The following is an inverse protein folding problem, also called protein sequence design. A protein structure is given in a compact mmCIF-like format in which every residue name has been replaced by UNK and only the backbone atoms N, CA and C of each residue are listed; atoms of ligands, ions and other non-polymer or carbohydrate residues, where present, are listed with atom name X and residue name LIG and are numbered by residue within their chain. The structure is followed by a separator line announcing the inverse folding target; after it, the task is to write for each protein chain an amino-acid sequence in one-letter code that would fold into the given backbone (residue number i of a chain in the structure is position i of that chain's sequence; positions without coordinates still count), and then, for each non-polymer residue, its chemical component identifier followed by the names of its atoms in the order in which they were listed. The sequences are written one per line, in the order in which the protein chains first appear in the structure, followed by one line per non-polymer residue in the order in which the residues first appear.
data_IF_466951326891
#
_entry.id   IF_466951326891
#
_cell.length_a   1.000
_cell.length_b   1.000
_cell.length_c   1.000
_cell.angle_alpha   90.00
_cell.angle_beta   90.00
_cell.angle_gamma   90.00
#
_symmetry.space_group_name_H-M   'P 1'
#
loop_
_entity.id
_entity.type
_entity.pdbx_description
1 polymer ?
#
# COMPACT_ATOMS: atom_id res chain seq x y z
N UNK A 1 -37.87 6.85 -5.18
CA UNK A 1 -36.48 7.30 -5.30
C UNK A 1 -36.73 7.92 -6.98
N UNK A 2 -36.96 9.48 -6.82
CA UNK A 2 -36.57 9.76 -7.65
C UNK A 2 -35.12 9.79 -8.99
N UNK A 3 -35.42 9.03 -9.93
CA UNK A 3 -33.86 8.68 -10.83
C UNK A 3 -33.22 10.08 -11.03
N UNK A 4 -32.00 9.98 -10.42
CA UNK A 4 -30.88 11.42 -10.45
C UNK A 4 -30.58 10.82 -12.20
N UNK A 5 -31.05 11.16 -13.16
CA UNK A 5 -30.80 11.32 -14.33
C UNK A 5 -29.48 11.97 -15.30
N UNK A 6 -29.01 12.57 -14.09
CA UNK A 6 -27.82 13.41 -14.62
C UNK A 6 -26.65 12.96 -14.13
N UNK A 7 -26.52 12.20 -13.09
CA UNK A 7 -25.43 11.62 -12.95
C UNK A 7 -24.54 10.29 -13.24
N UNK A 8 -23.27 9.93 -13.83
CA UNK A 8 -22.79 8.66 -14.08
C UNK A 8 -22.69 7.80 -13.12
N UNK A 9 -22.58 6.57 -13.44
CA UNK A 9 -22.60 5.48 -12.89
C UNK A 9 -22.04 5.64 -11.74
N UNK A 10 -20.33 5.64 -11.75
CA UNK A 10 -19.87 6.16 -10.75
C UNK A 10 -19.66 6.90 -10.09
N UNK A 11 -20.72 8.32 -10.15
CA UNK A 11 -20.90 9.20 -9.00
C UNK A 11 -22.45 8.97 -8.66
N UNK A 12 -23.09 8.11 -9.22
CA UNK A 12 -24.62 7.96 -8.51
C UNK A 12 -23.93 6.89 -7.55
N UNK A 13 -22.88 5.80 -7.31
CA UNK A 13 -22.55 5.04 -6.68
C UNK A 13 -21.94 5.53 -5.74
N UNK A 14 -21.34 6.42 -5.43
CA UNK A 14 -20.57 7.65 -4.19
C UNK A 14 -21.58 7.97 -3.62
N UNK A 15 -22.65 8.72 -4.28
CA UNK A 15 -23.81 9.84 -3.72
C UNK A 15 -24.62 8.27 -3.15
N UNK A 16 -24.94 7.19 -3.38
CA UNK A 16 -25.87 6.22 -3.41
C UNK A 16 -24.67 6.07 -1.60
N UNK A 17 -23.73 5.73 -1.81
CA UNK A 17 -22.86 5.37 -0.39
C UNK A 17 -22.82 6.08 0.75
N UNK A 18 -23.24 7.82 0.61
CA UNK A 18 -23.28 8.99 1.20
C UNK A 18 -24.83 9.26 1.91
N UNK A 19 -25.84 8.46 1.11
CA UNK A 19 -27.27 8.57 1.22
C UNK A 19 -27.62 7.33 2.72
N UNK A 20 -26.92 6.42 2.25
CA UNK A 20 -27.19 4.98 2.83
C UNK A 20 -26.74 5.37 4.51
N UNK A 21 -25.43 5.97 4.40
CA UNK A 21 -24.92 6.29 5.88
C UNK A 21 -25.49 7.76 6.57
N UNK A 22 -26.51 8.26 5.95
CA UNK A 22 -27.40 9.03 6.69
C UNK A 22 -27.16 10.92 6.67
N UNK A 23 -25.97 10.87 5.88
CA UNK A 23 -25.25 11.98 5.87
C UNK A 23 -26.12 13.25 5.04
N UNK A 24 -27.43 12.82 4.02
CA UNK A 24 -28.14 13.26 3.53
C UNK A 24 -29.39 13.09 4.15
N UNK A 25 -30.66 13.97 4.41
CA UNK A 25 -31.71 13.71 5.08
C UNK A 25 -32.50 13.69 3.33
N UNK A 26 -32.38 14.66 2.66
CA UNK A 26 -33.39 14.61 1.39
C UNK A 26 -32.34 15.53 0.41
N UNK A 27 -32.76 15.46 -0.85
CA UNK A 27 -32.06 15.96 -2.12
C UNK A 27 -33.07 17.43 -2.49
N UNK A 28 -32.45 18.21 -2.04
CA UNK A 28 -33.23 19.37 -2.84
C UNK A 28 -32.90 19.74 -4.32
N UNK A 29 -33.58 19.55 -5.15
CA UNK A 29 -33.70 20.24 -6.41
C UNK A 29 -32.11 19.66 -7.18
N UNK A 30 -31.43 20.12 -7.06
CA UNK A 30 -29.99 20.27 -7.64
C UNK A 30 -29.28 18.29 -7.58
N UNK A 31 -28.77 17.87 -8.04
CA UNK A 31 -27.97 16.08 -7.39
C UNK A 31 -26.50 17.05 -7.69
N UNK A 32 -26.62 17.83 -8.14
CA UNK A 32 -24.80 18.34 -8.21
C UNK A 32 -24.50 19.81 -6.74
N UNK A 33 -25.40 20.31 -6.13
CA UNK A 33 -25.31 21.13 -5.21
C UNK A 33 -24.33 20.47 -4.44
N UNK A 34 -24.59 19.31 -3.89
CA UNK A 34 -23.71 18.36 -2.64
C UNK A 34 -22.43 18.31 -2.73
N UNK A 35 -21.94 18.33 -4.80
CA UNK A 35 -20.53 18.32 -4.97
C UNK A 35 -20.00 19.96 -4.70
N UNK A 36 -20.03 20.90 -3.79
CA UNK A 36 -20.12 21.93 -3.68
C UNK A 36 -19.86 22.36 -1.81
N UNK A 37 -20.65 21.25 -1.39
CA UNK A 37 -20.66 21.47 0.55
C UNK A 37 -19.16 20.16 0.39
N UNK A 38 -18.29 20.44 1.97
CA UNK A 38 -17.02 20.46 2.06
C UNK A 38 -17.43 18.79 2.33
N UNK A 39 -18.26 17.98 2.62
CA UNK A 39 -19.10 16.72 2.64
C UNK A 39 -18.81 16.30 1.42
N UNK A 40 -19.49 16.66 0.38
CA UNK A 40 -19.55 15.92 -0.70
C UNK A 40 -18.20 15.98 -1.76
N UNK A 41 -17.32 17.12 -1.73
CA UNK A 41 -16.11 17.61 -1.80
C UNK A 41 -15.34 16.29 -1.53
N UNK A 42 -15.28 16.12 -0.21
CA UNK A 42 -14.57 15.05 0.18
C UNK A 42 -14.88 13.39 -0.18
N UNK A 43 -16.34 13.19 0.22
CA UNK A 43 -16.23 11.79 -0.35
C UNK A 43 -16.20 11.54 -1.84
N UNK A 44 -16.39 12.81 -2.80
CA UNK A 44 -16.07 12.83 -4.47
C UNK A 44 -14.56 12.45 -4.66
N UNK A 45 -13.89 13.38 -3.58
CA UNK A 45 -12.04 12.55 -4.29
C UNK A 45 -11.56 11.77 -3.25
N UNK A 46 -12.08 11.29 -1.84
CA UNK A 46 -11.96 9.88 -1.24
C UNK A 46 -13.27 9.22 -0.77
N UNK A 47 -13.68 9.05 -1.89
CA UNK A 47 -14.58 7.57 -1.46
C UNK A 47 -14.80 6.79 -0.13
N UNK A 48 -13.59 6.15 0.03
CA UNK A 48 -13.07 5.38 0.81
C UNK A 48 -12.50 5.22 2.39
N UNK A 49 -12.93 7.10 2.35
CA UNK A 49 -12.16 8.13 3.40
C UNK A 49 -13.38 8.32 4.73
N UNK A 50 -14.65 7.75 4.19
CA UNK A 50 -15.68 8.44 4.92
C UNK A 50 -15.45 8.05 6.05
N UNK A 51 -14.81 7.18 7.52
CA UNK A 51 -14.72 6.98 8.46
C UNK A 51 -13.56 8.42 8.99
N UNK A 52 -13.17 9.30 8.35
CA UNK A 52 -12.32 10.65 8.59
C UNK A 52 -13.40 11.50 8.74
N UNK A 53 -14.91 11.55 7.96
CA UNK A 53 -15.98 12.52 8.16
C UNK A 53 -16.45 11.97 9.39
N UNK A 54 -16.81 10.75 10.07
CA UNK A 54 -17.75 10.50 10.85
C UNK A 54 -16.74 10.71 12.34
N UNK A 55 -15.18 11.02 11.92
CA UNK A 55 -14.77 11.55 13.03
C UNK A 55 -15.06 13.02 12.90
N UNK A 56 -14.95 13.13 12.21
CA UNK A 56 -15.46 15.12 12.04
C UNK A 56 -16.97 15.60 12.59
N UNK A 57 -17.82 14.72 12.31
CA UNK A 57 -19.04 14.84 12.89
C UNK A 57 -19.43 14.95 14.57
N UNK A 58 -18.17 13.91 14.98
CA UNK A 58 -18.34 13.65 16.36
C UNK A 58 -18.12 14.78 17.00
N UNK A 59 -16.85 15.54 16.55
CA UNK A 59 -16.17 17.06 16.75
C UNK A 59 -16.78 18.28 16.89
N UNK A 60 -17.68 18.55 15.74
CA UNK A 60 -18.73 19.37 15.30
C UNK A 60 -19.82 18.97 15.81
N UNK A 61 -20.49 17.64 15.70
CA UNK A 61 -21.73 17.54 16.44
C UNK A 61 -22.86 17.32 14.96
N UNK A 62 -22.63 17.73 14.11
CA UNK A 62 -23.58 17.90 12.99
C UNK A 62 -23.24 17.62 11.30
N UNK A 63 -23.09 17.26 10.31
CA UNK A 63 -22.14 16.86 8.98
C UNK A 63 -21.48 18.01 8.67
N UNK A 64 -20.04 18.10 8.18
CA UNK A 64 -19.16 19.51 8.35
C UNK A 64 -19.50 20.08 7.22
N UNK A 65 -19.33 21.36 7.75
CA UNK A 65 -19.33 21.87 6.00
C UNK A 65 -18.02 23.03 5.89
N UNK A 66 -18.05 23.94 5.06
CA UNK A 66 -16.88 24.85 4.93
C UNK A 66 -16.56 25.45 6.09
N UNK A 67 -17.77 26.23 7.09
CA UNK A 67 -17.48 27.11 7.84
C UNK A 67 -17.36 26.32 9.32
N UNK A 68 -16.90 24.82 9.11
CA UNK A 68 -16.36 24.30 10.56
C UNK A 68 -15.05 24.02 10.15
N UNK A 69 -14.30 24.66 9.05
CA UNK A 69 -13.25 24.70 9.29
C UNK A 69 -12.55 25.61 9.91
N UNK A 70 -12.27 25.59 11.52
CA UNK A 70 -11.91 26.53 12.30
C UNK A 70 -10.53 26.04 13.21
N UNK A 71 -9.69 26.76 13.19
CA UNK A 71 -8.27 26.36 13.96
C UNK A 71 -9.22 25.22 15.45
N UNK A 72 -10.04 25.64 16.22
CA UNK A 72 -10.44 24.62 16.99
C UNK A 72 -10.65 23.16 16.58
N UNK A 73 -12.31 23.54 15.70
CA UNK A 73 -12.57 21.96 15.35
C UNK A 73 -11.23 21.20 14.56
N UNK A 74 -10.18 22.09 13.63
CA UNK A 74 -9.58 21.16 13.19
C UNK A 74 -7.96 20.70 14.55
N UNK A 75 -8.05 21.24 15.86
CA UNK A 75 -7.02 21.06 17.06
C UNK A 75 -8.09 19.48 17.35
N UNK A 76 -9.32 19.68 17.32
CA UNK A 76 -10.34 18.90 17.81
C UNK A 76 -10.14 17.47 16.99
N UNK A 77 -10.54 17.93 15.60
CA UNK A 77 -9.92 16.78 14.96
C UNK A 77 -8.66 16.19 14.84
N UNK A 78 -7.73 16.63 15.30
CA UNK A 78 -6.55 16.30 15.27
C UNK A 78 -5.94 15.06 16.12
N UNK A 79 -6.80 15.56 17.31
CA UNK A 79 -6.48 14.90 18.43
C UNK A 79 -7.10 13.92 18.66
N UNK A 80 -8.40 13.60 17.80
CA UNK A 80 -9.27 12.94 17.91
C UNK A 80 -9.13 11.31 16.89
N UNK A 81 -7.96 11.78 15.62
CA UNK A 81 -7.87 10.77 15.09
C UNK A 81 -6.35 10.46 15.17
N UNK A 82 -5.61 11.20 16.63
CA UNK A 82 -4.36 10.83 17.03
C UNK A 82 -4.66 9.66 18.02
N UNK A 83 -5.96 9.43 18.77
CA UNK A 83 -6.13 8.56 19.49
C UNK A 83 -7.22 7.25 18.78
N UNK A 84 -7.32 7.56 18.10
CA UNK A 84 -7.78 6.23 16.75
C UNK A 84 -7.06 5.59 15.96
N UNK A 85 -6.14 6.25 15.16
CA UNK A 85 -5.11 6.23 14.22
C UNK A 85 -3.61 5.99 14.80
N UNK A 86 -2.54 5.70 13.98
CA UNK A 86 -1.46 5.58 14.07
C UNK A 86 -1.26 7.08 13.51
N UNK A 87 0.12 7.83 13.22
CA UNK A 87 0.47 8.74 12.78
C UNK A 87 0.99 8.92 11.31
N UNK A 88 1.62 7.59 10.90
CA UNK A 88 1.21 7.39 9.85
C UNK A 88 -0.34 7.95 8.50
N UNK A 89 -1.35 7.11 9.23
CA UNK A 89 -2.54 6.84 9.12
C UNK A 89 -2.83 8.34 9.28
N UNK A 90 -2.89 9.31 10.45
CA UNK A 90 -3.13 10.53 10.62
C UNK A 90 -2.54 10.97 9.54
N UNK A 91 -0.92 11.17 9.26
CA UNK A 91 -0.02 12.14 8.01
C UNK A 91 -0.89 12.12 6.99
N UNK A 92 -1.01 10.84 6.30
CA UNK A 92 -2.00 10.55 4.95
C UNK A 92 -3.40 11.37 4.90
N UNK A 93 -3.87 11.17 6.48
CA UNK A 93 -5.76 11.62 6.06
C UNK A 93 -5.38 13.09 6.47
N UNK A 94 -4.27 13.60 6.84
CA UNK A 94 -4.40 15.12 7.07
C UNK A 94 -4.01 15.69 5.66
N UNK A 95 -3.12 15.14 4.92
CA UNK A 95 -2.60 15.08 3.29
C UNK A 95 -3.73 15.29 2.66
N UNK A 96 -5.07 14.52 2.66
CA UNK A 96 -6.08 14.36 1.82
C UNK A 96 -6.74 15.86 2.14
N UNK A 97 -7.15 16.09 3.50
CA UNK A 97 -8.18 17.11 3.73
C UNK A 97 -7.16 17.95 3.46
N UNK A 98 -6.26 18.34 3.57
CA UNK A 98 -5.48 19.91 3.00
C UNK A 98 -5.29 19.99 1.76
N UNK A 99 -5.21 19.07 0.99
CA UNK A 99 -5.52 19.04 -0.47
C UNK A 99 -6.68 19.47 -0.91
N UNK A 100 -7.82 19.29 -0.33
CA UNK A 100 -9.36 19.89 -0.44
C UNK A 100 -9.39 20.78 -0.16
N UNK A 101 -9.06 21.08 1.12
CA UNK A 101 -8.84 22.50 1.69
C UNK A 101 -8.65 23.73 0.85
N UNK A 102 -6.87 23.43 0.39
CA UNK A 102 -6.09 24.35 -0.78
C UNK A 102 -7.05 24.53 -1.76
N UNK A 103 -7.54 23.36 -2.67
CA UNK A 103 -7.86 23.83 -3.76
C UNK A 103 -8.90 24.19 -3.66
N UNK A 104 -10.43 24.47 -2.74
CA UNK A 104 -11.15 25.33 -2.45
C UNK A 104 -11.01 26.58 -1.68
N UNK A 105 -9.78 26.70 -1.33
CA UNK A 105 -9.60 28.11 -0.71
C UNK A 105 -10.10 29.27 -0.79
N UNK A 106 -10.28 29.65 -2.43
CA UNK A 106 -10.47 30.53 -2.87
C UNK A 106 -11.91 30.89 -2.85
N UNK A 107 -12.57 29.81 -3.41
CA UNK A 107 -13.75 29.52 -3.54
C UNK A 107 -14.91 29.84 -2.60
N UNK A 108 -14.36 28.94 -0.88
CA UNK A 108 -14.63 28.92 -0.31
C UNK A 108 -14.28 29.92 1.00
N UNK A 109 -15.79 30.48 1.71
CA UNK A 109 -15.52 31.55 3.43
C UNK A 109 -15.00 30.18 4.60
N UNK A 110 -13.52 30.24 4.52
CA UNK A 110 -13.21 29.19 5.81
C UNK A 110 -12.72 30.40 7.00
N UNK A 111 -12.96 29.73 7.72
CA UNK A 111 -12.36 30.84 9.24
C UNK A 111 -11.09 31.17 9.50
N UNK A 112 -10.24 29.99 8.86
CA UNK A 112 -8.79 29.53 9.31
C UNK A 112 -8.01 29.35 8.07
N UNK A 113 -6.60 30.28 7.47
CA UNK A 113 -5.61 29.79 6.49
C UNK A 113 -4.15 28.79 7.52
N UNK A 114 -4.83 28.52 8.60
CA UNK A 114 -3.46 27.73 9.73
C UNK A 114 -3.46 26.59 9.66
N UNK A 115 -4.70 25.73 8.57
CA UNK A 115 -4.84 24.53 8.26
C UNK A 115 -3.75 23.53 7.97
N UNK A 116 -2.66 24.56 7.27
CA UNK A 116 -1.66 23.61 7.04
C UNK A 116 -0.58 23.22 7.95
N UNK A 117 -0.89 24.06 8.81
CA UNK A 117 0.02 23.98 10.42
C UNK A 117 -1.11 23.05 11.50
N UNK A 118 -2.18 23.45 11.45
CA UNK A 118 -2.86 22.30 12.56
C UNK A 118 -2.55 20.80 11.85
N UNK A 119 -3.00 20.59 10.43
CA UNK A 119 -3.68 19.23 10.15
C UNK A 119 -2.26 18.51 10.00
N UNK A 120 -0.58 18.31 11.26
CA UNK A 120 0.25 17.91 10.74
C UNK A 120 0.12 16.60 11.94
N UNK A 121 1.16 15.13 11.11
CA UNK A 121 1.35 14.32 12.14
C UNK A 121 2.57 13.98 12.20
N UNK A 122 3.66 13.41 12.78
CA UNK A 122 5.22 12.81 12.44
C UNK A 122 5.12 11.91 11.75
N UNK A 123 5.65 11.44 11.00
CA UNK A 123 5.86 10.58 10.66
C UNK A 123 6.81 9.06 11.51
N UNK A 124 6.30 8.07 11.81
CA UNK A 124 6.80 6.89 12.21
C UNK A 124 7.23 5.77 11.59
N UNK A 125 8.48 5.66 12.28
CA UNK A 125 9.11 4.43 11.01
C UNK A 125 8.28 3.09 11.05
N UNK A 126 7.54 2.27 9.93
CA UNK A 126 7.19 1.46 9.91
C UNK A 126 8.58 0.15 9.84
N UNK A 127 9.27 -0.58 10.69
CA UNK A 127 9.12 -1.78 10.24
C UNK A 127 8.67 -2.83 9.72
N UNK A 128 8.83 -3.87 8.47
CA UNK A 128 8.15 -5.03 8.13
C UNK A 128 9.28 -5.62 7.94
N UNK A 129 8.75 -6.98 7.57
CA UNK A 129 9.65 -8.22 7.69
C UNK A 129 10.26 -8.97 6.27
N UNK A 130 10.77 -9.00 5.96
CA UNK A 130 11.11 -9.73 4.32
C UNK A 130 11.12 -11.39 5.02
N UNK A 131 11.23 -12.25 3.64
CA UNK A 131 11.65 -13.87 3.83
C UNK A 131 13.08 -13.38 3.15
N UNK A 132 13.78 -14.69 3.67
CA UNK A 132 14.73 -15.03 2.97
C UNK A 132 15.03 -16.05 1.77
N UNK A 133 15.98 -16.02 1.07
CA UNK A 133 15.82 -16.64 0.15
C UNK A 133 15.69 -18.77 0.72
N UNK A 134 16.14 -18.89 1.74
CA UNK A 134 15.58 -20.20 2.21
C UNK A 134 14.34 -20.65 2.44
N UNK A 135 13.31 -19.83 3.41
CA UNK A 135 12.37 -19.00 3.93
C UNK A 135 11.61 -19.57 2.50
N UNK A 136 12.07 -18.43 1.37
CA UNK A 136 11.36 -18.44 -0.25
C UNK A 136 11.25 -19.96 -0.63
N UNK A 137 12.19 -20.50 -0.59
CA UNK A 137 12.70 -21.68 -1.06
C UNK A 137 11.57 -22.48 -0.33
N UNK A 138 11.01 -22.72 1.22
CA UNK A 138 10.26 -23.27 1.42
C UNK A 138 9.33 -23.02 0.91
N UNK A 139 8.41 -21.97 0.80
CA UNK A 139 7.39 -21.88 0.19
C UNK A 139 7.19 -22.46 -1.36
N UNK A 140 8.24 -22.17 -2.08
CA UNK A 140 8.17 -22.96 -3.14
C UNK A 140 8.14 -24.43 -3.03
N UNK A 141 8.42 -25.13 -2.37
CA UNK A 141 8.01 -26.29 -2.07
C UNK A 141 6.76 -27.17 -1.55
N UNK A 142 6.64 -25.86 -0.88
CA UNK A 142 4.87 -25.87 0.06
C UNK A 142 4.05 -26.88 -1.25
N UNK A 143 3.63 -27.72 -0.87
CA UNK A 143 2.48 -28.30 -1.61
C UNK A 143 0.98 -27.59 -1.00
N UNK A 144 0.08 -26.62 -2.08
CA UNK A 144 -1.17 -26.22 -2.03
C UNK A 144 -1.86 -27.52 -1.41
N UNK A 145 -2.83 -26.55 -0.32
CA UNK A 145 -4.30 -28.08 -0.20
C UNK A 145 -5.23 -27.25 -1.11
N UNK A 146 -5.32 -25.85 -1.55
CA UNK A 146 -6.29 -25.63 -1.82
C UNK A 146 -6.44 -24.88 -3.38
N UNK A 147 -7.02 -24.63 -4.40
CA UNK A 147 -6.88 -23.37 -5.09
C UNK A 147 -6.35 -22.06 -4.70
N UNK A 148 -7.39 -21.61 -3.60
CA UNK A 148 -6.80 -20.89 -2.71
C UNK A 148 -5.19 -20.39 -2.37
N UNK A 149 -4.65 -21.57 -1.93
CA UNK A 149 -3.25 -21.51 -1.54
C UNK A 149 -2.25 -21.73 -2.89
N UNK A 150 -2.95 -22.17 -3.44
CA UNK A 150 -2.41 -22.20 -5.02
C UNK A 150 -1.95 -21.03 -5.69
N UNK A 151 -3.25 -20.23 -5.94
CA UNK A 151 -3.33 -19.04 -6.31
C UNK A 151 -2.37 -17.67 -5.04
N UNK A 152 -2.55 -17.97 -3.85
CA UNK A 152 -1.60 -16.70 -2.95
C UNK A 152 0.15 -17.41 -3.14
N UNK A 153 0.15 -18.58 -3.27
CA UNK A 153 1.65 -18.82 -3.45
C UNK A 153 2.19 -18.98 -4.82
N UNK A 154 1.54 -18.98 -5.83
CA UNK A 154 1.78 -17.92 -7.22
C UNK A 154 2.16 -16.91 -7.07
N UNK A 155 1.24 -15.92 -6.93
CA UNK A 155 1.02 -14.93 -6.70
C UNK A 155 2.16 -13.79 -5.87
N UNK A 156 2.72 -14.75 -4.38
CA UNK A 156 3.35 -14.31 -3.68
C UNK A 156 5.24 -14.75 -3.87
N UNK A 157 5.22 -15.74 -5.05
CA UNK A 157 6.43 -15.95 -5.50
C UNK A 157 6.68 -15.68 -6.52
N UNK A 158 6.11 -15.12 -7.52
CA UNK A 158 6.05 -14.18 -8.24
C UNK A 158 6.49 -12.48 -7.49
N UNK A 159 5.96 -12.00 -6.65
CA UNK A 159 5.94 -11.05 -6.29
C UNK A 159 7.82 -10.95 -5.76
N UNK A 160 7.94 -12.02 -4.87
CA UNK A 160 9.46 -12.22 -4.21
C UNK A 160 10.54 -12.58 -4.94
N UNK A 161 10.33 -12.84 -6.14
CA UNK A 161 11.22 -13.06 -7.71
C UNK A 161 11.39 -12.16 -8.59
N UNK A 162 10.36 -11.40 -8.76
CA UNK A 162 10.28 -10.12 -9.29
C UNK A 162 10.31 -9.01 -9.00
N UNK A 163 9.67 -8.38 -7.41
CA UNK A 163 10.06 -7.25 -7.38
C UNK A 163 8.35 -6.84 -7.54
N UNK A 164 7.34 -7.26 -8.41
CA UNK A 164 6.09 -6.65 -9.22
C UNK A 164 4.99 -6.43 -8.32
N UNK A 165 4.59 -5.37 -8.26
CA UNK A 165 3.73 -5.02 -6.63
C UNK A 165 2.12 -6.17 -7.01
N UNK A 166 1.80 -6.48 -6.02
CA UNK A 166 0.73 -7.61 -6.33
C UNK A 166 -0.61 -7.62 -7.41
N UNK A 167 -1.02 -5.88 -7.72
CA UNK A 167 -1.88 -5.83 -8.82
C UNK A 167 -0.99 -6.06 -10.30
N UNK A 168 0.49 -6.20 -10.26
CA UNK A 168 0.98 -6.15 -11.79
C UNK A 168 1.13 -7.92 -11.38
N UNK A 169 1.49 -8.35 -10.42
CA UNK A 169 1.79 -10.02 -10.91
C UNK A 169 0.88 -11.04 -11.15
N UNK A 170 -0.56 -10.43 -10.38
CA UNK A 170 -1.91 -11.43 -10.69
C UNK A 170 -1.83 -11.66 -12.50
N UNK A 171 -1.17 -10.79 -13.09
CA UNK A 171 -1.41 -10.60 -14.91
C UNK A 171 0.31 -11.31 -15.42
N UNK A 172 1.25 -11.57 -14.96
CA UNK A 172 2.38 -12.11 -15.19
C UNK A 172 2.22 -13.64 -15.68
N UNK A 173 2.41 -13.75 -16.75
CA UNK A 173 2.50 -15.08 -17.49
C UNK A 173 4.22 -15.74 -18.20
N UNK A 174 3.90 -16.47 -19.01
CA UNK A 174 5.24 -17.03 -19.63
C UNK A 174 5.02 -15.97 -20.78
N UNK A 175 4.11 -15.26 -21.32
CA UNK A 175 3.79 -14.14 -22.51
C UNK A 175 4.76 -13.45 -22.19
N UNK A 176 4.82 -12.83 -20.63
CA UNK A 176 5.86 -11.41 -20.90
C UNK A 176 6.96 -11.79 -20.64
N UNK A 177 7.41 -12.59 -21.25
CA UNK A 177 9.05 -13.25 -21.12
C UNK A 177 9.86 -13.08 -22.33
N UNK A 178 10.83 -12.58 -22.37
CA UNK A 178 11.83 -13.01 -23.94
C UNK A 178 12.80 -13.71 -23.37
N UNK A 179 12.56 -15.06 -23.96
CA UNK A 179 13.58 -16.10 -24.09
C UNK A 179 14.71 -16.31 -24.85
N UNK A 180 14.84 -15.16 -26.16
CA UNK A 180 16.17 -14.62 -26.43
C UNK A 180 17.13 -13.84 -26.04
N UNK A 181 16.81 -13.33 -24.72
CA UNK A 181 17.38 -12.63 -24.00
C UNK A 181 18.63 -13.73 -23.19
N UNK A 182 19.58 -13.58 -22.29
CA UNK A 182 19.94 -13.96 -21.48
C UNK A 182 20.80 -13.42 -20.31
N UNK A 183 20.37 -13.01 -19.52
CA UNK A 183 19.10 -13.99 -18.59
C UNK A 183 17.74 -13.95 -19.60
N UNK A 184 16.63 -14.79 -19.33
CA UNK A 184 15.32 -14.19 -20.07
C UNK A 184 14.86 -13.32 -19.36
N UNK A 185 14.18 -12.30 -19.69
CA UNK A 185 13.80 -11.30 -19.39
C UNK A 185 12.32 -10.88 -19.20
N UNK A 186 11.33 -11.06 -18.05
CA UNK A 186 10.42 -10.49 -17.77
C UNK A 186 10.28 -8.63 -18.03
N UNK A 187 9.30 -9.12 -19.35
CA UNK A 187 8.66 -6.89 -19.43
C UNK A 187 7.46 -6.77 -18.65
N UNK A 188 6.65 -5.83 -18.16
CA UNK A 188 5.49 -6.06 -17.92
C UNK A 188 5.40 -4.11 -17.50
N UNK A 189 3.82 -3.54 -17.84
CA UNK A 189 3.64 -2.51 -17.87
C UNK A 189 3.51 -2.67 -16.26
N UNK A 190 3.70 -1.75 -14.99
CA UNK A 190 3.11 -1.22 -13.97
C UNK A 190 2.41 -0.13 -13.88
N UNK A 191 1.49 -0.47 -13.71
CA UNK A 191 -0.18 0.22 -13.88
C UNK A 191 0.19 1.72 -12.60
N UNK A 192 0.65 1.24 -11.52
CA UNK A 192 1.00 2.46 -10.53
C UNK A 192 2.03 3.41 -11.04
N UNK A 193 2.72 3.10 -11.15
CA UNK A 193 3.82 3.83 -11.79
C UNK A 193 3.90 4.28 -13.64
N UNK A 194 3.01 3.86 -14.15
CA UNK A 194 2.76 3.96 -15.87
C UNK A 194 4.17 4.05 -16.80
N UNK A 195 4.42 3.22 -16.25
CA UNK A 195 5.96 2.86 -17.27
C UNK A 195 6.33 0.89 -17.20
N UNK A 196 7.00 0.83 -18.54
CA UNK A 196 7.18 -0.39 -18.42
C UNK A 196 8.67 -0.75 -17.52
N UNK A 197 8.73 -2.36 -17.13
CA UNK A 197 9.57 -2.38 -16.04
C UNK A 197 10.00 -3.76 -16.85
N UNK A 198 11.50 -3.83 -16.38
CA UNK A 198 12.16 -4.88 -17.14
C UNK A 198 13.13 -5.53 -15.98
N UNK A 199 12.62 -7.26 -15.75
CA UNK A 199 13.68 -8.14 -14.69
C UNK A 199 14.03 -8.97 -15.31
N UNK A 200 15.31 -9.22 -14.96
CA UNK A 200 15.96 -10.58 -15.56
C UNK A 200 15.20 -11.65 -14.21
N UNK A 201 14.94 -12.78 -15.38
CA UNK A 201 14.19 -13.54 -14.87
C UNK A 201 14.61 -14.75 -13.83
N UNK A 202 14.40 -15.44 -12.42
CA UNK A 202 14.78 -16.19 -11.82
C UNK A 202 14.43 -17.56 -12.78
N UNK A 203 15.27 -18.45 -12.66
CA UNK A 203 15.32 -19.99 -13.10
C UNK A 203 14.19 -20.54 -12.65
N UNK A 204 13.98 -20.24 -10.80
CA UNK A 204 12.25 -20.76 -10.09
C UNK A 204 10.77 -20.25 -11.37
N UNK A 205 11.18 -19.34 -11.69
CA UNK A 205 9.90 -18.68 -12.31
C UNK A 205 9.33 -19.28 -13.52
N UNK A 206 10.06 -19.94 -14.02
CA UNK A 206 9.47 -20.57 -15.16
C UNK A 206 7.90 -21.10 -15.39
N UNK A 207 8.16 -22.60 -14.13
CA UNK A 207 7.03 -23.30 -13.65
C UNK A 207 6.09 -22.63 -13.15
N UNK A 208 6.51 -21.58 -12.12
CA UNK A 208 5.16 -20.33 -11.42
C UNK A 208 4.87 -19.87 -12.81
N UNK A 209 4.95 -19.14 -13.45
CA UNK A 209 4.54 -18.79 -14.77
C UNK A 209 3.61 -19.48 -15.54
N UNK A 210 4.00 -20.67 -16.16
CA UNK A 210 3.36 -21.80 -16.42
C UNK A 210 2.18 -22.34 -15.62
N UNK A 211 2.20 -21.94 -14.28
CA UNK A 211 1.22 -22.72 -13.35
C UNK A 211 -0.37 -22.12 -14.20
N UNK A 212 -1.25 -22.52 -14.22
CA UNK A 212 -2.62 -22.08 -14.46
C UNK A 212 -3.77 -22.70 -12.96
N UNK A 213 -4.10 -21.38 -12.87
CA UNK A 213 -5.09 -21.42 -11.06
C UNK A 213 -6.47 -20.74 -11.36
N UNK A 214 -7.49 -21.94 -11.87
CA UNK A 214 -8.80 -21.69 -11.50
C UNK A 214 -9.38 -21.27 -10.57
N UNK A 215 -8.98 -20.18 -9.66
CA UNK A 215 -9.62 -19.30 -8.79
C UNK A 215 -9.92 -18.07 -8.91
N UNK A 216 -11.16 -17.51 -8.03
CA UNK A 216 -11.19 -16.24 -8.25
C UNK A 216 -10.55 -15.56 -7.81
N UNK A 217 -9.64 -14.32 -7.58
CA UNK A 217 -8.86 -13.61 -7.01
C UNK A 217 -9.40 -13.26 -5.59
N UNK A 218 -9.01 -13.51 -4.53
CA UNK A 218 -9.24 -13.21 -3.03
C UNK A 218 -9.17 -12.09 -2.82
N UNK A 219 -10.09 -11.28 -2.09
CA UNK A 219 -9.79 -9.87 -0.81
C UNK A 219 -8.55 -9.75 -0.54
N UNK A 220 -7.73 -9.22 -0.20
CA UNK A 220 -6.41 -8.56 0.24
C UNK A 220 -6.48 -9.27 1.58
N UNK A 221 -7.44 -9.28 2.46
CA UNK A 221 -7.42 -9.62 3.83
C UNK A 221 -7.62 -11.46 3.60
N UNK A 222 -8.68 -11.74 2.57
CA UNK A 222 -8.08 -13.47 2.88
C UNK A 222 -6.63 -13.66 2.10
N UNK A 223 -6.15 -13.03 0.91
CA UNK A 223 -4.87 -13.17 0.68
C UNK A 223 -3.82 -13.26 1.88
N UNK A 224 -4.15 -12.23 2.77
CA UNK A 224 -2.74 -11.82 3.69
C UNK A 224 -3.00 -13.03 4.66
N UNK A 225 -4.19 -13.87 5.11
CA UNK A 225 -4.71 -14.49 6.07
C UNK A 225 -3.94 -15.99 5.56
N UNK A 226 -4.54 -16.69 4.10
CA UNK A 226 -3.70 -17.90 3.52
C UNK A 226 -2.64 -17.47 3.39
N UNK A 227 -1.87 -16.70 2.69
CA UNK A 227 -0.19 -16.37 2.60
C UNK A 227 0.53 -16.73 4.15
N UNK A 228 -0.49 -15.95 5.32
CA UNK A 228 0.32 -16.50 6.81
C UNK A 228 -0.07 -17.85 7.43
N UNK A 229 -1.00 -18.70 6.96
CA UNK A 229 -0.79 -19.98 6.84
C UNK A 229 0.35 -21.11 6.49
N UNK A 230 0.20 -20.54 4.90
CA UNK A 230 1.35 -21.26 4.11
C UNK A 230 2.64 -20.82 4.79
N UNK A 231 2.75 -19.65 4.89
CA UNK A 231 3.93 -19.55 6.09
C UNK A 231 4.19 -20.20 7.21
N UNK A 232 2.97 -20.47 8.36
CA UNK A 232 3.05 -20.62 9.61
C UNK A 232 3.54 -22.28 9.20
N UNK A 233 2.76 -23.08 8.23
CA UNK A 233 2.82 -24.46 7.72
C UNK A 233 4.59 -24.70 7.00
N UNK A 234 4.95 -23.84 6.20
CA UNK A 234 6.58 -23.90 6.15
C UNK A 234 7.45 -23.75 7.15
N UNK A 235 7.19 -23.35 8.23
CA UNK A 235 7.61 -23.03 9.37
C UNK A 235 8.42 -22.05 9.56
N UNK A 236 8.08 -21.17 9.12
CA UNK A 236 9.00 -19.82 9.43
C UNK A 236 8.25 -18.88 10.41
N UNK A 237 8.88 -19.38 11.52
CA UNK A 237 8.42 -19.09 12.76
C UNK A 237 9.41 -18.83 13.50
N UNK A 238 10.58 -18.37 13.08
CA UNK A 238 11.69 -17.17 13.84
C UNK A 238 10.83 -16.15 14.39
N UNK A 239 11.33 -16.19 15.71
CA UNK A 239 10.82 -14.67 16.70
C UNK A 239 11.30 -13.46 16.25
N UNK A 240 10.45 -12.50 15.72
CA UNK A 240 10.95 -11.17 15.57
C UNK A 240 10.51 -10.01 16.29
N UNK A 241 11.00 -8.96 16.79
CA UNK A 241 10.80 -7.81 17.22
C UNK A 241 10.46 -6.59 16.02
N UNK A 242 8.65 -6.50 15.70
CA UNK A 242 9.03 -5.05 14.91
C UNK A 242 8.57 -3.77 15.48
N UNK A 243 8.52 -2.36 15.05
CA UNK A 243 8.17 -1.48 15.56
C UNK A 243 6.83 -0.95 14.40
N UNK A 244 5.24 -1.09 14.62
CA UNK A 244 4.73 -0.70 14.61
C UNK A 244 3.17 -0.19 15.20
N UNK A 245 2.99 0.78 14.83
CA UNK A 245 1.97 1.75 14.67
C UNK A 245 2.26 2.16 16.55
N UNK A 246 3.01 2.50 16.73
CA UNK A 246 3.86 3.54 18.30
C UNK A 246 4.50 2.14 18.93
N UNK A 247 4.56 0.99 18.98
CA UNK A 247 4.69 0.29 20.11
C UNK A 247 5.69 -0.91 19.24
N UNK A 248 6.22 -1.88 20.05
CA UNK A 248 7.59 -2.70 19.84
C UNK A 248 6.61 -4.02 19.75
N UNK A 249 6.42 -4.70 18.53
CA UNK A 249 5.30 -6.30 18.74
C UNK A 249 6.73 -7.32 18.44
N UNK A 250 6.77 -8.31 19.34
CA UNK A 250 7.25 -10.03 19.38
C UNK A 250 6.59 -10.80 19.20
N UNK A 251 6.90 -11.42 17.61
CA UNK A 251 6.08 -12.27 17.97
C UNK A 251 6.38 -13.59 16.61
N UNK A 252 6.08 -14.47 16.00
CA UNK A 252 6.62 -15.47 15.02
C UNK A 252 6.88 -14.61 13.60
N UNK A 253 7.48 -14.39 13.14
CA UNK A 253 7.77 -13.93 11.67
C UNK A 253 6.41 -14.31 10.42
N UNK A 254 6.15 -15.23 10.46
CA UNK A 254 4.69 -15.83 9.47
C UNK A 254 3.37 -14.38 9.90
N UNK A 255 3.64 -14.26 11.12
CA UNK A 255 2.19 -13.16 11.76
C UNK A 255 2.65 -11.97 10.99
N UNK A 256 3.81 -11.46 10.51
CA UNK A 256 3.58 -9.78 10.01
C UNK A 256 3.73 -10.42 8.69
N UNK A 257 3.64 -11.02 7.99
CA UNK A 257 3.94 -11.33 6.64
C UNK A 257 2.42 -10.81 5.83
N UNK A 258 2.61 -10.61 4.79
CA UNK A 258 1.60 -9.69 3.86
C UNK A 258 2.15 -9.95 2.57
N UNK A 259 0.72 -9.57 1.25
CA UNK A 259 1.17 -9.47 0.23
C UNK A 259 2.87 -8.86 -0.06
N UNK A 260 2.63 -7.50 0.43
CA UNK A 260 3.99 -6.38 0.38
C UNK A 260 5.09 -6.84 0.21
N UNK A 261 5.42 -8.08 1.36
CA UNK A 261 6.12 -9.27 2.24
C UNK A 261 7.26 -9.56 0.65
N UNK A 262 6.39 -10.36 0.21
CA UNK A 262 7.28 -10.95 -1.43
C UNK A 262 7.85 -9.46 -2.02
N UNK A 263 7.48 -8.62 -2.55
CA UNK A 263 8.36 -7.70 -3.22
C UNK A 263 9.57 -6.81 -1.94
N UNK A 264 9.04 -6.94 -0.63
CA UNK A 264 10.17 -6.35 0.17
C UNK A 264 11.64 -7.34 0.14
N UNK A 265 11.08 -9.10 0.28
CA UNK A 265 12.13 -9.89 -0.04
C UNK A 265 12.82 -10.24 -1.24
N UNK A 266 12.30 -9.48 -2.39
CA UNK A 266 12.71 -9.09 -3.66
C UNK A 266 14.01 -8.44 -3.39
N UNK A 267 13.38 -7.11 -3.28
CA UNK A 267 14.85 -5.79 -3.06
C UNK A 267 15.80 -6.34 -1.88
N UNK A 268 15.58 -6.85 -1.00
CA UNK A 268 15.97 -7.19 0.12
C UNK A 268 17.27 -8.26 0.15
N UNK A 269 16.71 -9.31 -0.39
CA UNK A 269 17.51 -10.04 -0.53
C UNK A 269 18.64 -10.16 -2.22
N UNK A 270 18.26 -9.18 -3.16
CA UNK A 270 19.14 -8.30 -4.39
C UNK A 270 20.29 -7.86 -3.49
N UNK A 271 20.18 -6.94 -2.52
CA UNK A 271 20.70 -6.06 -1.50
C UNK A 271 21.88 -6.75 -1.28
N UNK A 272 21.11 -7.76 -0.61
CA UNK A 272 21.97 -8.76 0.61
C UNK A 272 23.73 -9.88 -0.16
N UNK A 273 22.58 -9.98 -1.58
CA UNK A 273 23.83 -10.35 -2.57
C UNK A 273 24.50 -9.56 -3.18
N UNK A 274 24.55 -8.30 -2.74
CA UNK A 274 25.33 -6.96 -3.50
C UNK A 274 24.99 -6.24 -4.60
N UNK A 275 23.24 -6.60 -5.18
CA UNK A 275 23.30 -6.01 -6.54
C UNK A 275 22.83 -4.02 -5.86
N UNK A 276 23.26 -3.46 -6.72
CA UNK A 276 23.29 -2.17 -6.64
C UNK A 276 21.88 -1.54 -6.09
N UNK A 277 21.59 -0.80 -5.32
CA UNK A 277 20.55 -0.17 -5.02
C UNK A 277 19.76 0.89 -6.10
N UNK A 278 20.36 1.54 -7.36
CA UNK A 278 19.81 1.81 -8.36
C UNK A 278 19.27 0.60 -9.29
N UNK A 279 20.19 -0.41 -9.29
CA UNK A 279 19.52 -1.43 -10.51
C UNK A 279 17.88 -1.88 -9.58
N UNK A 280 18.29 -2.38 -8.15
CA UNK A 280 17.35 -3.03 -7.47
C UNK A 280 15.82 -1.97 -7.84
N UNK A 281 16.43 -0.80 -8.14
CA UNK A 281 15.09 0.19 -8.44
C UNK A 281 14.46 0.43 -9.53
N UNK A 282 15.34 -0.05 -10.48
CA UNK A 282 14.96 -0.39 -12.03
C UNK A 282 14.11 -1.51 -11.78
N UNK A 283 14.31 -2.62 -11.60
CA UNK A 283 13.43 -3.61 -11.55
C UNK A 283 12.53 -3.58 -10.55
N UNK A 284 12.23 -2.86 -9.60
CA UNK A 284 10.87 -2.40 -8.80
C UNK A 284 10.08 -1.10 -9.29
N UNK A 285 11.03 -0.80 -10.80
CA UNK A 285 10.01 0.28 -11.18
C UNK A 285 9.57 1.53 -10.23
N UNK A 286 10.50 2.11 -9.35
CA UNK A 286 10.51 3.06 -8.72
C UNK A 286 10.85 4.24 -9.30
N UNK A 287 10.70 5.54 -9.03
CA UNK A 287 11.09 6.62 -9.22
C UNK A 287 12.45 7.30 -9.24
N UNK A 288 12.67 7.06 -8.11
CA UNK A 288 14.05 7.41 -7.08
C UNK A 288 14.45 6.03 -6.09
N UNK A 289 16.54 5.60 -6.42
CA UNK A 289 16.76 4.88 -5.70
C UNK A 289 15.98 5.30 -4.28
N UNK A 290 16.19 6.18 -3.81
CA UNK A 290 15.73 7.22 -2.12
C UNK A 290 14.83 5.82 -1.60
N UNK A 291 13.60 5.34 -2.42
CA UNK A 291 12.13 5.00 -2.09
C UNK A 291 12.87 2.88 -1.98
N UNK A 292 13.90 2.67 -2.43
CA UNK A 292 14.27 1.40 -2.42
C UNK A 292 15.30 1.12 -1.03
N UNK A 293 16.03 1.98 -1.06
CA UNK A 293 17.18 2.56 0.30
C UNK A 293 16.20 2.51 1.62
N UNK A 294 15.27 3.22 1.43
CA UNK A 294 14.61 3.99 2.53
C UNK A 294 13.69 2.41 3.16
N UNK A 295 12.83 1.82 2.17
CA UNK A 295 11.36 1.13 2.80
C UNK A 295 11.81 -0.31 2.86
N UNK A 296 12.96 -0.81 1.73
CA UNK A 296 13.69 -2.38 2.24
C UNK A 296 14.75 -2.40 2.24
N UNK A 297 15.60 -1.22 2.56
CA UNK A 297 16.92 -1.75 2.72
C UNK A 297 17.40 -1.00 3.93
N UNK A 298 16.66 -0.19 5.10
CA UNK A 298 16.99 0.55 6.08
C UNK A 298 16.95 -0.72 6.69
N UNK A 299 17.94 -1.02 7.89
CA UNK A 299 18.59 -1.70 9.03
C UNK A 299 19.53 -2.95 8.48
N UNK A 300 19.92 -3.06 7.21
CA UNK A 300 20.62 -4.54 7.01
C UNK A 300 21.58 -3.28 6.59
N UNK A 301 23.03 -3.08 7.30
CA UNK A 301 24.26 -3.24 7.60
C UNK A 301 25.11 -4.50 6.63
N UNK A 302 25.01 -4.40 5.43
CA UNK A 302 26.21 -4.98 4.85
C UNK A 302 27.74 -4.41 4.63
N UNK A 303 28.40 -5.03 5.04
CA UNK A 303 29.63 -4.51 4.99
C UNK A 303 30.02 -5.20 3.57
N UNK A 304 29.53 -4.56 2.58
CA UNK A 304 30.18 -5.41 1.16
C UNK A 304 31.73 -5.84 1.34
N UNK A 305 31.78 -7.14 0.23
CA UNK A 305 33.28 -7.69 0.37
C UNK A 305 34.23 -6.47 0.00
N UNK A 306 33.63 -5.96 -0.76
CA UNK A 306 34.45 -3.94 -1.14
C UNK A 306 35.13 -3.61 -0.54
N UNK A 307 34.40 -3.30 0.98
CA UNK A 307 34.52 -2.57 2.19
C UNK A 307 35.31 -3.20 3.30
N UNK A 308 35.19 -4.56 2.95
CA UNK A 308 36.46 -5.97 3.38
C UNK A 308 37.45 -5.76 3.23
N UNK A 309 37.33 -5.91 2.19
CA UNK A 309 38.73 -6.10 1.41
C UNK A 309 39.52 -4.77 1.85
N UNK A 310 38.60 -3.46 1.48
CA UNK A 310 39.47 -2.08 1.59
C UNK A 310 40.18 -1.83 2.98
N UNK A 311 39.33 -2.30 3.78
CA UNK A 311 39.75 -2.17 5.78
C UNK A 311 40.34 -3.44 6.20
N UNK A 312 40.74 -4.17 5.72
CA UNK A 312 41.93 -5.43 5.71
C UNK A 312 43.03 -5.32 5.04
N UNK A 313 43.51 -4.46 4.23
CA UNK A 313 44.26 -4.34 3.67
C UNK A 313 45.44 -3.00 4.57
N UNK A 314 46.71 -3.68 4.57
CA UNK A 314 47.51 -2.59 4.87
C UNK A 314 47.80 -1.42 3.86
N UNK A 315 48.16 -0.56 4.62
CA UNK A 315 48.26 1.15 3.68
C UNK A 315 50.25 0.64 3.41
#
# INVERSE_FOLDING_TARGET
MKEIKSLSFEENKRYQAAIVKGYFDSYDDDPRAWRHSFLGTFIWKHPTRIPTIDIFIEVVGHVPTWADITDQNLRELQEAMAKRYCANTCKNRFAELKAIINEYSDEQPMATQKFKRILTAKSEPSQAVYLNTKEIAKILSYPPLTDIEQYVRRIFLIEALTGARNCDSVRLTLENVDFEKEPPLITYFSQKVRKNVHVPMHASLHNILAERVECQPPCLDTFNSTLRTICQRCGINERVTIFRRGEETTAEKWRFVSSHTGRRSFATNLFMQGVDPYEISEYMGHSSPQITIQRYIIGHKNTSDAAIRFFSKEL
#
